data_IF_205970846003
#
_entry.id   IF_205970846003
#
_cell.length_a   1.000
_cell.length_b   1.000
_cell.length_c   1.000
_cell.angle_alpha   90.00
_cell.angle_beta   90.00
_cell.angle_gamma   90.00
#
_symmetry.space_group_name_H-M   'P 1'
#
loop_
_entity.id
_entity.type
_entity.pdbx_description
1 polymer ?
#
# COMPACT_ATOMS: atom_id res chain seq x y z
N UNK A 1 -27.21 -3.71 -7.29
CA UNK A 1 -25.91 -4.45 -6.68
C UNK A 1 -24.88 -3.67 -7.57
N UNK A 2 -23.41 -3.77 -6.96
CA UNK A 2 -22.69 -2.72 -7.95
C UNK A 2 -21.83 -4.29 -8.71
N UNK A 3 -21.66 -4.25 -10.34
CA UNK A 3 -20.79 -5.84 -10.40
C UNK A 3 -19.50 -5.21 -10.63
N UNK A 4 -18.50 -6.17 -10.17
CA UNK A 4 -17.14 -6.24 -9.33
C UNK A 4 -16.57 -7.30 -10.02
N UNK A 5 -15.23 -6.79 -10.91
CA UNK A 5 -14.94 -8.31 -11.91
C UNK A 5 -13.62 -7.82 -11.22
N UNK A 6 -12.82 -8.61 -10.58
CA UNK A 6 -11.36 -8.65 -10.34
C UNK A 6 -10.26 -9.56 -11.93
N UNK A 7 -9.45 -9.05 -12.53
CA UNK A 7 -8.70 -8.87 -13.05
C UNK A 7 -7.54 -9.57 -12.89
N UNK A 8 -6.81 -10.29 -13.19
CA UNK A 8 -5.68 -11.08 -13.39
C UNK A 8 -5.30 -12.11 -13.84
N UNK A 9 -3.69 -12.55 -14.59
CA UNK A 9 -3.23 -12.95 -15.65
C UNK A 9 -3.87 -14.89 -14.52
N UNK A 10 -4.03 -15.80 -15.48
CA UNK A 10 -4.46 -17.00 -14.63
C UNK A 10 -3.00 -18.10 -14.29
N UNK A 11 -2.31 -17.75 -14.52
CA UNK A 11 -0.92 -18.50 -13.58
C UNK A 11 -0.86 -17.78 -12.26
N UNK A 12 -0.65 -16.76 -12.44
CA UNK A 12 -1.04 -16.00 -11.17
C UNK A 12 -1.87 -15.74 -9.88
N UNK A 13 -2.90 -16.22 -10.42
CA UNK A 13 -4.46 -16.60 -9.71
C UNK A 13 -4.51 -18.20 -9.26
N UNK A 14 -4.02 -19.01 -10.15
CA UNK A 14 -3.54 -20.43 -9.51
C UNK A 14 -2.54 -20.43 -8.82
N UNK A 15 -1.26 -20.02 -9.17
CA UNK A 15 -0.02 -20.23 -7.98
C UNK A 15 -0.65 -19.59 -6.75
N UNK A 16 -1.10 -18.60 -6.60
CA UNK A 16 -1.04 -17.99 -5.46
C UNK A 16 -2.87 -17.92 -4.86
N UNK A 17 -3.87 -17.82 -5.06
CA UNK A 17 -5.40 -18.04 -5.38
C UNK A 17 -5.65 -19.05 -5.71
N UNK A 18 -5.08 -20.63 -5.50
CA UNK A 18 -6.61 -21.67 -6.17
C UNK A 18 -7.59 -21.80 -5.55
N UNK A 19 -8.03 -21.21 -4.71
CA UNK A 19 -9.07 -21.37 -3.40
C UNK A 19 -9.97 -20.34 -3.78
N UNK A 20 -9.81 -19.07 -4.68
CA UNK A 20 -10.29 -17.84 -4.65
C UNK A 20 -11.92 -18.04 -4.27
N UNK A 21 -12.40 -18.96 -4.99
CA UNK A 21 -13.63 -18.93 -4.78
C UNK A 21 -14.19 -18.92 -3.74
N UNK A 22 -13.90 -20.21 -3.00
CA UNK A 22 -14.05 -20.46 -1.80
C UNK A 22 -13.62 -19.71 -0.85
N UNK A 23 -13.00 -19.15 -0.69
CA UNK A 23 -12.55 -17.42 0.25
C UNK A 23 -13.77 -16.81 0.16
N UNK A 24 -14.09 -15.92 -1.16
CA UNK A 24 -15.51 -15.41 -1.69
C UNK A 24 -16.62 -16.38 -0.65
N UNK A 25 -16.85 -17.28 -1.09
CA UNK A 25 -18.23 -18.06 -0.15
C UNK A 25 -18.25 -18.20 1.05
N UNK A 26 -17.14 -18.18 1.93
CA UNK A 26 -16.98 -17.96 2.72
C UNK A 26 -16.82 -16.97 3.83
N UNK A 27 -16.43 -16.19 2.84
CA UNK A 27 -17.02 -14.33 3.33
C UNK A 27 -15.42 -14.20 4.44
N UNK A 28 -14.62 -14.41 3.71
CA UNK A 28 -13.34 -14.22 4.61
C UNK A 28 -12.55 -12.96 4.94
N UNK A 29 -12.18 -12.56 6.54
CA UNK A 29 -11.62 -11.36 6.47
C UNK A 29 -9.76 -11.78 5.49
N UNK A 30 -9.97 -10.63 4.76
CA UNK A 30 -8.40 -10.71 4.38
C UNK A 30 -7.04 -10.98 5.47
N UNK A 31 -7.64 -10.18 6.85
CA UNK A 31 -7.02 -10.27 7.90
C UNK A 31 -6.12 -11.36 8.62
N UNK A 32 -7.50 -12.32 8.23
CA UNK A 32 -7.00 -14.13 9.17
C UNK A 32 -6.51 -14.50 7.94
N UNK A 33 -5.69 -14.12 6.75
CA UNK A 33 -4.89 -14.96 6.40
C UNK A 33 -3.59 -14.25 5.53
N UNK A 34 -3.17 -13.34 6.02
CA UNK A 34 -2.11 -12.60 6.19
C UNK A 34 -0.85 -13.25 4.86
N UNK A 35 -0.35 -14.05 4.92
CA UNK A 35 0.46 -15.14 4.49
C UNK A 35 0.25 -14.80 2.44
N UNK A 36 -0.89 -15.14 2.70
CA UNK A 36 -1.68 -14.94 1.24
C UNK A 36 -1.08 -13.94 0.19
N UNK A 37 -1.24 -12.75 1.19
CA UNK A 37 -0.75 -11.48 0.84
C UNK A 37 0.94 -11.18 0.21
N UNK A 38 1.78 -12.06 0.82
CA UNK A 38 3.02 -11.68 0.77
C UNK A 38 3.57 -11.95 -0.96
N UNK A 39 2.93 -12.53 -1.71
CA UNK A 39 2.81 -12.77 -2.81
C UNK A 39 3.36 -11.16 -3.84
N UNK A 40 3.22 -10.03 -2.60
CA UNK A 40 3.08 -8.92 -3.70
C UNK A 40 2.06 -8.06 -4.42
N UNK A 41 2.36 -6.95 -4.61
CA UNK A 41 1.35 -5.74 -5.00
C UNK A 41 0.12 -6.56 -5.97
N UNK A 42 0.19 -7.64 -6.78
CA UNK A 42 -0.94 -8.20 -7.77
C UNK A 42 -1.75 -8.94 -6.87
N UNK A 43 -1.53 -9.35 -5.52
CA UNK A 43 -2.24 -10.07 -4.51
C UNK A 43 -2.71 -8.73 -3.50
N UNK A 44 -2.39 -8.14 -3.14
CA UNK A 44 -2.48 -6.88 -2.39
C UNK A 44 -3.54 -5.97 -3.21
N UNK A 45 -3.32 -5.62 -4.17
CA UNK A 45 -4.22 -4.45 -5.17
C UNK A 45 -5.11 -5.25 -5.98
N UNK A 46 -5.21 -6.60 -6.11
CA UNK A 46 -6.47 -7.52 -6.52
C UNK A 46 -7.57 -7.88 -5.45
N UNK A 47 -6.55 -9.23 -4.96
CA UNK A 47 -7.68 -10.08 -4.28
C UNK A 47 -7.58 -9.82 -3.12
N UNK A 48 -6.46 -8.98 -2.29
CA UNK A 48 -7.18 -8.09 -1.19
C UNK A 48 -8.76 -7.42 -1.15
N UNK A 49 -8.44 -6.75 -2.20
CA UNK A 49 -9.26 -5.60 -2.47
C UNK A 49 -10.65 -6.79 -2.52
N UNK A 50 -10.62 -7.47 -3.76
CA UNK A 50 -11.92 -8.24 -3.60
C UNK A 50 -12.37 -9.20 -2.70
N UNK A 51 -11.81 -9.61 -1.96
CA UNK A 51 -11.72 -10.27 -0.75
C UNK A 51 -12.46 -9.24 0.38
N UNK A 52 -11.94 -7.92 0.53
CA UNK A 52 -12.12 -6.89 0.95
C UNK A 52 -13.32 -6.20 0.79
N UNK A 53 -13.98 -6.02 -0.18
CA UNK A 53 -15.28 -5.61 -0.81
C UNK A 53 -16.03 -6.56 0.03
N UNK A 54 -16.19 -7.83 -0.16
CA UNK A 54 -16.89 -9.31 0.17
C UNK A 54 -17.57 -8.81 1.43
N UNK A 55 -16.05 -8.59 1.82
CA UNK A 55 -16.19 -9.01 3.92
C UNK A 55 -16.81 -7.63 4.30
N UNK A 56 -16.99 -6.76 4.10
CA UNK A 56 -17.15 -5.43 4.79
C UNK A 56 -18.20 -5.18 3.74
N UNK A 57 -18.88 -5.54 2.47
CA UNK A 57 -20.04 -4.95 1.71
C UNK A 57 -20.41 -5.83 0.70
N UNK A 58 -20.22 -7.10 1.28
CA UNK A 58 -20.96 -8.05 -0.01
C UNK A 58 -22.33 -8.10 -0.27
N UNK A 59 -23.58 -7.51 0.59
CA UNK A 59 -24.40 -7.31 0.10
C UNK A 59 -24.88 -5.80 -1.14
N UNK A 60 -23.64 -5.15 -1.30
CA UNK A 60 -23.58 -4.74 -2.23
C UNK A 60 -22.84 -4.86 -3.33
N UNK A 61 -22.36 -5.68 -3.64
CA UNK A 61 -21.94 -6.21 -4.46
C UNK A 61 -22.06 -7.64 -5.68
N UNK A 62 -22.26 -7.83 -6.85
CA UNK A 62 -21.97 -9.36 -7.78
C UNK A 62 -20.65 -9.14 -7.80
N UNK A 63 -19.78 -10.00 -7.20
CA UNK A 63 -18.50 -10.20 -6.86
C UNK A 63 -17.95 -11.51 -8.04
N UNK A 64 -17.02 -11.23 -9.07
CA UNK A 64 -16.52 -11.90 -9.56
C UNK A 64 -14.95 -11.77 -10.41
N UNK A 65 -14.34 -12.92 -10.94
CA UNK A 65 -13.01 -13.02 -11.15
C UNK A 65 -12.91 -13.58 -12.38
N UNK A 66 -11.49 -13.24 -13.12
CA UNK A 66 -11.16 -13.92 -14.09
C UNK A 66 -9.74 -13.40 -14.58
N UNK A 67 -9.47 -13.62 -15.92
CA UNK A 67 -8.28 -13.39 -16.59
C UNK A 67 -8.29 -12.56 -18.07
N UNK A 68 -9.93 -12.07 -17.94
CA UNK A 68 -10.18 -10.60 -19.27
C UNK A 68 -11.29 -10.25 -18.71
N UNK A 69 -11.59 -8.48 -18.80
CA UNK A 69 -12.42 -7.79 -19.09
C UNK A 69 -14.11 -8.55 -19.18
N UNK A 70 -14.82 -8.45 -18.32
CA UNK A 70 -16.11 -8.85 -18.53
C UNK A 70 -16.99 -7.28 -18.94
N UNK A 71 -18.08 -7.50 -20.10
CA UNK A 71 -19.06 -6.06 -20.14
C UNK A 71 -20.03 -6.24 -19.04
N UNK A 72 -20.51 -4.70 -18.78
CA UNK A 72 -21.32 -4.49 -17.67
C UNK A 72 -20.72 -4.92 -16.46
N UNK A 73 -19.80 -5.00 -16.02
CA UNK A 73 -18.92 -4.90 -14.59
C UNK A 73 -18.06 -3.74 -14.74
N UNK A 74 -17.55 -3.69 -13.46
CA UNK A 74 -16.39 -2.18 -12.88
C UNK A 74 -15.32 -3.54 -13.01
N UNK A 75 -14.12 -3.53 -14.18
CA UNK A 75 -13.12 -4.44 -14.01
C UNK A 75 -12.04 -4.00 -13.20
N UNK A 76 -11.73 -4.42 -12.46
CA UNK A 76 -10.43 -3.79 -11.38
C UNK A 76 -9.29 -4.65 -11.63
N UNK A 77 -8.04 -4.21 -11.66
CA UNK A 77 -6.83 -5.07 -11.27
C UNK A 77 -5.44 -3.82 -11.26
N UNK A 78 -4.34 -5.07 -11.08
CA UNK A 78 -2.92 -4.20 -11.01
C UNK A 78 -2.74 -3.88 -12.29
N UNK A 79 -1.70 -2.69 -12.09
CA UNK A 79 -0.95 -2.37 -13.92
C UNK A 79 -0.10 -3.69 -14.16
N UNK A 80 0.16 -4.56 -13.79
CA UNK A 80 0.57 -5.62 -14.67
C UNK A 80 -0.18 -6.18 -15.23
N UNK A 81 -1.31 -6.06 -14.48
CA UNK A 81 -2.46 -7.16 -15.63
C UNK A 81 -3.04 -6.54 -16.85
N UNK A 82 -3.13 -5.15 -16.83
CA UNK A 82 -3.31 -4.36 -17.85
C UNK A 82 -2.58 -4.42 -19.36
N UNK A 83 -3.39 -4.96 -20.08
CA UNK A 83 -2.97 -5.31 -21.44
C UNK A 83 -3.34 -5.85 -22.65
N UNK A 84 -3.33 -6.01 -23.74
CA UNK A 84 -4.05 -6.45 -24.73
C UNK A 84 -4.97 -7.91 -24.60
N UNK A 85 -4.24 -8.82 -23.88
CA UNK A 85 -4.64 -10.20 -23.14
C UNK A 85 -6.28 -9.83 -22.48
N UNK A 86 -6.29 -9.34 -21.64
CA UNK A 86 -6.89 -8.85 -20.56
C UNK A 86 -8.57 -8.13 -21.33
N UNK A 87 -8.10 -8.08 -22.41
CA UNK A 87 -9.40 -7.46 -23.37
C UNK A 87 -10.06 -6.04 -22.54
N UNK A 88 -9.45 -4.99 -22.36
CA UNK A 88 -9.65 -3.25 -21.74
C UNK A 88 -10.94 -2.78 -22.40
N UNK A 89 -10.95 -2.91 -23.48
CA UNK A 89 -12.05 -2.43 -24.54
C UNK A 89 -13.10 -2.62 -24.20
N UNK A 90 -13.47 -4.14 -23.43
CA UNK A 90 -14.74 -4.92 -23.19
C UNK A 90 -15.31 -4.36 -22.55
N UNK A 91 -14.91 -3.55 -21.24
CA UNK A 91 -15.59 -2.84 -20.31
C UNK A 91 -14.74 -1.53 -19.26
N UNK A 92 -15.54 -1.23 -18.10
CA UNK A 92 -15.16 -0.51 -17.62
C UNK A 92 -14.20 -0.72 -17.01
N UNK A 93 -12.53 0.36 -16.79
CA UNK A 93 -11.43 -0.15 -16.05
C UNK A 93 -11.11 0.77 -15.44
N UNK A 94 -10.84 -0.22 -14.17
CA UNK A 94 -10.36 0.24 -12.73
C UNK A 94 -8.26 -0.29 -12.43
N UNK A 95 -7.66 0.71 -12.95
CA UNK A 95 -6.01 0.12 -12.74
C UNK A 95 -5.54 0.80 -11.55
N UNK A 96 -4.71 -0.08 -10.36
CA UNK A 96 -4.23 0.15 -9.54
C UNK A 96 -3.11 0.17 -10.02
N UNK A 97 -2.41 1.61 -10.41
CA UNK A 97 -0.89 1.55 -10.67
C UNK A 97 0.16 1.07 -10.13
N UNK A 98 -0.13 1.38 -8.51
CA UNK A 98 0.95 0.26 -7.63
C UNK A 98 2.25 1.12 -7.77
N UNK A 99 3.14 0.97 -7.57
CA UNK A 99 4.99 1.49 -8.12
C UNK A 99 5.55 1.53 -9.24
N UNK A 100 4.21 1.37 -10.39
CA UNK A 100 4.50 1.44 -11.36
C UNK A 100 4.92 2.72 -12.26
N UNK A 101 5.42 3.20 -13.46
CA UNK A 101 5.57 4.61 -13.96
C UNK A 101 3.78 4.91 -14.33
N UNK A 102 3.77 6.42 -14.66
CA UNK A 102 2.73 6.70 -15.27
C UNK A 102 1.80 5.80 -16.29
N UNK A 103 0.78 5.82 -16.11
CA UNK A 103 0.02 5.30 -17.30
C UNK A 103 -1.13 5.69 -18.17
N UNK A 104 -2.05 5.73 -19.65
CA UNK A 104 -2.57 5.66 -20.00
C UNK A 104 -3.53 4.90 -20.54
N UNK A 105 -4.45 4.97 -20.70
CA UNK A 105 -5.81 4.35 -21.17
C UNK A 105 -6.66 3.50 -20.61
N UNK A 106 -6.97 3.49 -18.89
CA UNK A 106 -7.52 2.71 -18.06
C UNK A 106 -8.92 4.37 -18.10
N UNK A 107 -9.86 3.55 -17.85
CA UNK A 107 -10.85 4.86 -17.64
C UNK A 107 -10.93 5.74 -15.80
N UNK A 108 -10.02 4.27 -15.44
CA UNK A 108 -9.41 5.17 -13.84
C UNK A 108 -8.48 4.30 -13.56
N UNK A 109 -7.60 5.70 -12.86
CA UNK A 109 -6.52 5.13 -11.59
C UNK A 109 -6.39 4.93 -10.84
N UNK A 110 -6.24 3.68 -9.84
CA UNK A 110 -5.69 4.41 -8.47
C UNK A 110 -4.27 4.59 -8.44
N UNK A 111 -3.94 5.85 -7.76
CA UNK A 111 -2.18 5.56 -7.19
C UNK A 111 -2.41 5.52 -5.51
N UNK A 112 -1.04 5.20 -5.33
CA UNK A 112 -1.04 4.79 -3.71
C UNK A 112 0.20 5.83 -3.12
N UNK A 113 0.66 6.67 -4.04
CA UNK A 113 1.10 7.99 -3.65
C UNK A 113 0.12 9.33 -3.40
N UNK A 114 0.08 9.93 -2.23
CA UNK A 114 -0.68 10.61 -1.75
C UNK A 114 0.24 11.71 -2.51
N UNK A 115 1.28 11.79 -2.75
CA UNK A 115 1.97 13.22 -3.24
C UNK A 115 1.88 13.85 -4.68
N UNK A 116 0.88 12.49 -5.63
CA UNK A 116 0.28 12.41 -6.70
C UNK A 116 -1.04 13.16 -6.87
N UNK A 117 -1.60 14.19 -7.72
CA UNK A 117 -2.51 15.34 -7.72
C UNK A 117 -3.74 13.85 -8.11
N UNK A 118 -4.99 14.39 -7.48
CA UNK A 118 -6.39 13.50 -7.65
C UNK A 118 -6.63 14.27 -9.29
N UNK A 119 -7.15 13.55 -9.54
CA UNK A 119 -8.28 14.15 -10.96
C UNK A 119 -9.41 13.47 -10.92
N UNK A 120 -10.27 13.87 -11.89
CA UNK A 120 -11.43 12.69 -11.95
C UNK A 120 -11.98 11.04 -12.07
N UNK A 121 -10.81 10.85 -13.00
CA UNK A 121 -9.87 9.97 -13.26
C UNK A 121 -8.81 9.30 -12.56
N UNK A 122 -8.22 9.94 -11.68
CA UNK A 122 -7.07 9.69 -10.58
C UNK A 122 -7.08 9.74 -9.39
N UNK A 123 -7.32 8.78 -8.35
CA UNK A 123 -8.06 8.75 -7.12
C UNK A 123 -6.41 8.06 -6.46
N UNK A 124 -6.42 8.93 -5.40
CA UNK A 124 -5.71 8.25 -4.11
C UNK A 124 -6.51 7.32 -3.04
N UNK A 125 -5.90 6.15 -3.31
CA UNK A 125 -6.47 4.81 -2.53
C UNK A 125 -5.25 4.56 -1.79
N UNK A 126 -5.14 4.84 -0.23
CA UNK A 126 -3.81 4.10 0.56
C UNK A 126 -3.62 2.75 -0.13
N UNK A 127 -2.56 2.24 0.14
CA UNK A 127 -2.34 0.60 0.25
C UNK A 127 -2.59 0.13 1.25
N UNK A 128 -3.23 -1.00 1.29
CA UNK A 128 -3.65 -1.66 2.24
C UNK A 128 -2.45 -1.98 3.14
N UNK A 129 -3.10 -1.65 4.67
CA UNK A 129 -2.58 -2.30 5.80
C UNK A 129 -1.61 -3.83 5.74
N UNK A 130 -0.86 -3.73 6.32
CA UNK A 130 -0.14 -5.13 6.35
C UNK A 130 -1.38 -6.00 7.36
N UNK A 131 -1.48 -7.53 6.72
CA UNK A 131 -2.69 -7.80 7.18
C UNK A 131 -1.69 -8.55 8.82
N UNK A 132 -2.12 -8.91 9.56
CA UNK A 132 -1.59 -9.22 10.82
C UNK A 132 -0.55 -8.41 11.70
N UNK A 133 -1.18 -7.25 11.65
CA UNK A 133 -0.50 -6.12 12.44
C UNK A 133 -0.59 -6.59 13.49
N UNK A 134 0.37 -6.90 14.10
CA UNK A 134 0.70 -6.79 16.13
C UNK A 134 0.99 -5.74 16.79
N UNK A 135 0.02 -5.09 17.23
CA UNK A 135 0.63 -3.16 17.70
C UNK A 135 1.70 -3.72 18.63
N UNK A 136 3.02 -2.68 19.09
CA UNK A 136 3.94 -2.51 20.02
C UNK A 136 3.05 -2.64 21.80
N UNK A 137 3.09 -2.96 22.09
CA UNK A 137 2.95 -3.25 24.15
C UNK A 137 3.95 -2.42 24.42
N UNK A 138 5.17 -1.90 24.30
CA UNK A 138 5.85 -0.77 24.94
C UNK A 138 5.19 0.30 25.54
N UNK A 139 6.47 0.38 26.73
CA UNK A 139 5.16 1.44 27.83
C UNK A 139 6.69 2.36 28.16
N UNK A 140 6.67 2.58 27.11
CA UNK A 140 7.53 4.37 27.31
C UNK A 140 9.36 4.17 27.75
N UNK A 141 9.56 2.86 27.80
CA UNK A 141 11.16 3.00 27.23
C UNK A 141 11.17 2.74 25.85
N UNK A 142 12.54 3.05 24.84
CA UNK A 142 13.13 2.61 23.95
C UNK A 142 14.10 1.61 23.94
N UNK A 143 14.04 0.38 23.61
CA UNK A 143 14.33 -0.65 23.84
C UNK A 143 15.41 -1.34 22.02
N UNK A 144 14.06 -1.24 21.58
CA UNK A 144 14.32 -1.82 20.19
C UNK A 144 14.33 -1.06 18.75
N UNK A 145 14.83 -0.65 17.95
CA UNK A 145 14.65 -0.53 16.81
C UNK A 145 14.88 -1.48 15.54
N UNK A 146 13.82 -1.18 15.26
CA UNK A 146 13.86 -2.41 14.28
C UNK A 146 13.69 -1.69 12.70
N UNK A 147 13.90 -2.37 11.22
CA UNK A 147 13.76 -2.34 10.30
C UNK A 147 12.74 -3.29 9.69
N UNK A 148 11.62 -3.23 9.10
CA UNK A 148 10.52 -4.20 8.67
C UNK A 148 10.46 -4.12 7.50
N UNK A 149 11.04 -4.97 6.75
CA UNK A 149 11.22 -5.08 5.22
C UNK A 149 11.79 -6.01 4.71
N UNK A 150 12.17 -5.86 3.02
CA UNK A 150 12.98 -6.42 2.37
C UNK A 150 14.74 -5.87 2.68
N UNK A 151 15.62 -6.38 2.39
CA UNK A 151 17.00 -6.33 2.62
C UNK A 151 17.88 -5.27 1.60
N UNK A 152 17.04 -5.77 0.60
CA UNK A 152 17.83 -4.85 -0.97
C UNK A 152 16.90 -3.36 -0.84
N UNK A 153 16.20 -3.22 0.21
CA UNK A 153 15.22 -1.57 0.11
C UNK A 153 15.46 -0.94 1.63
N UNK A 154 16.91 -1.30 2.33
CA UNK A 154 17.49 -0.41 2.94
C UNK A 154 19.20 -0.14 2.89
N UNK A 155 19.60 1.04 2.76
CA UNK A 155 21.22 1.18 2.45
C UNK A 155 22.25 0.88 3.39
N UNK A 156 23.13 -0.02 3.27
CA UNK A 156 24.02 -0.50 4.17
C UNK A 156 24.67 0.53 5.24
N UNK A 157 24.89 1.58 5.49
CA UNK A 157 24.90 2.66 6.18
C UNK A 157 23.84 2.43 7.64
N UNK A 158 23.06 2.05 7.16
CA UNK A 158 21.90 2.24 8.38
C UNK A 158 22.01 0.74 8.86
N UNK A 159 22.51 -0.11 8.86
CA UNK A 159 22.46 -1.29 9.40
C UNK A 159 24.25 -1.94 9.52
N UNK A 160 24.97 -1.04 8.90
CA UNK A 160 26.93 -1.84 9.38
C UNK A 160 26.78 -2.33 10.66
N UNK A 161 27.93 -2.78 10.78
CA UNK A 161 28.30 -3.31 12.20
C UNK A 161 28.40 -1.94 13.46
N UNK A 162 29.05 -1.37 13.18
CA UNK A 162 29.33 -0.29 13.39
C UNK A 162 27.72 0.59 14.14
N UNK A 163 27.29 0.56 13.54
CA UNK A 163 25.75 1.15 13.79
C UNK A 163 25.20 0.30 14.65
N UNK A 164 25.23 -1.00 14.46
CA UNK A 164 24.40 -1.49 15.35
C UNK A 164 24.93 -1.88 16.59
N UNK A 165 26.38 -1.85 16.66
CA UNK A 165 27.24 -1.72 17.71
C UNK A 165 27.04 -0.63 18.87
N UNK A 166 27.22 0.10 17.71
CA UNK A 166 26.57 1.73 18.34
C UNK A 166 25.23 1.85 19.43
N UNK A 167 24.22 1.04 19.15
CA UNK A 167 23.32 0.93 19.90
C UNK A 167 23.20 0.09 21.19
N UNK A 168 24.08 -1.03 21.06
CA UNK A 168 24.01 -1.69 21.51
C UNK A 168 24.48 -1.04 23.00
N UNK A 169 25.68 -0.35 22.77
CA UNK A 169 26.56 -0.06 23.48
C UNK A 169 25.45 0.84 24.65
N UNK A 170 24.22 1.32 24.31
CA UNK A 170 23.44 2.07 24.85
C UNK A 170 22.15 1.26 24.80
N UNK A 171 22.36 0.02 25.48
CA UNK A 171 20.93 -0.60 25.48
C UNK A 171 19.95 -1.30 24.38
N UNK A 172 20.30 -0.80 23.37
CA UNK A 172 19.41 -0.72 21.92
C UNK A 172 19.36 -1.86 21.26
N UNK A 173 18.51 -2.74 21.34
CA UNK A 173 18.70 -3.58 20.34
C UNK A 173 17.86 -3.17 18.60
N UNK A 174 19.13 -3.32 17.53
CA UNK A 174 18.62 -2.86 16.66
C UNK A 174 18.22 -4.01 15.50
N UNK A 175 17.45 -4.50 14.87
CA UNK A 175 16.51 -5.57 14.46
C UNK A 175 16.31 -5.46 12.86
N UNK A 176 16.87 -5.82 11.96
CA UNK A 176 16.00 -6.52 10.53
C UNK A 176 15.22 -7.11 10.36
N UNK A 177 14.01 -7.32 10.66
CA UNK A 177 12.81 -8.09 10.27
C UNK A 177 12.72 -7.95 8.34
N UNK A 178 13.15 -9.56 8.08
CA UNK A 178 13.17 -9.33 6.65
C UNK A 178 11.91 -10.48 6.01
N UNK A 179 11.29 -10.56 6.87
CA UNK A 179 10.10 -12.11 7.06
C UNK A 179 8.56 -11.81 7.25
N UNK A 180 8.69 -11.25 8.62
CA UNK A 180 7.38 -10.86 9.63
C UNK A 180 6.89 -9.37 9.72
N UNK A 181 6.87 -9.05 8.62
CA UNK A 181 6.77 -7.62 8.23
C UNK A 181 5.41 -7.16 9.08
N UNK A 182 4.38 -7.92 9.86
CA UNK A 182 3.67 -7.48 10.58
C UNK A 182 3.59 -7.84 12.20
N UNK A 183 4.93 -8.39 12.44
CA UNK A 183 5.07 -8.11 14.07
C UNK A 183 5.49 -7.01 14.52
N UNK A 184 4.83 -5.75 15.48
CA UNK A 184 5.34 -4.53 16.10
C UNK A 184 5.31 -4.50 17.44
N UNK A 185 5.40 -6.08 18.53
CA UNK A 185 4.68 -6.30 19.41
C UNK A 185 5.78 -5.41 20.42
N UNK A 186 7.15 -6.10 20.31
CA UNK A 186 8.28 -5.56 20.95
C UNK A 186 9.28 -4.18 20.02
N UNK A 187 8.68 -3.56 19.33
CA UNK A 187 9.58 -2.55 18.09
C UNK A 187 8.65 -1.04 18.64
N UNK A 188 9.88 -0.67 18.92
CA UNK A 188 9.56 0.81 20.12
C UNK A 188 9.54 2.09 18.76
N UNK A 189 10.73 2.01 17.89
CA UNK A 189 11.22 2.74 16.88
C UNK A 189 11.36 2.07 15.63
N UNK A 190 10.72 2.42 14.27
CA UNK A 190 10.61 1.80 13.10
C UNK A 190 11.77 3.03 12.25
N UNK A 191 12.09 2.03 11.15
CA UNK A 191 13.30 2.84 10.50
C UNK A 191 12.47 2.66 8.70
N UNK A 192 12.46 3.63 8.03
CA UNK A 192 12.67 3.79 6.47
C UNK A 192 13.82 4.50 5.88
N UNK A 193 14.13 3.91 4.78
CA UNK A 193 15.44 4.67 4.10
C UNK A 193 15.73 4.32 3.38
N UNK A 194 15.78 4.37 2.13
CA UNK A 194 15.51 3.92 0.80
C UNK A 194 16.47 4.69 -0.34
N UNK A 195 17.57 3.80 -1.09
CA UNK A 195 18.48 4.39 -1.85
C UNK A 195 17.78 4.60 -3.54
N UNK A 196 17.10 5.61 -4.10
CA UNK A 196 16.17 5.30 -4.62
C UNK A 196 15.77 7.39 -5.32
N UNK A 197 16.13 7.29 -6.45
CA UNK A 197 16.00 9.16 -6.68
C UNK A 197 14.43 9.02 -6.81
N UNK A 198 14.21 10.10 -6.54
CA UNK A 198 12.89 10.89 -6.67
C UNK A 198 11.66 10.34 -7.87
N UNK A 199 12.17 10.11 -8.94
CA UNK A 199 11.47 9.93 -9.98
C UNK A 199 10.44 8.10 -9.42
N UNK A 200 11.37 7.78 -8.47
CA UNK A 200 10.97 6.17 -8.10
C UNK A 200 10.20 6.35 -6.49
N UNK A 201 10.48 7.40 -5.63
CA UNK A 201 10.34 7.56 -4.52
C UNK A 201 9.04 8.30 -5.06
N UNK A 202 8.62 9.24 -5.76
CA UNK A 202 7.09 9.67 -6.47
C UNK A 202 6.21 8.43 -6.35
N UNK A 203 6.73 7.37 -6.68
CA UNK A 203 5.44 6.32 -6.80
C UNK A 203 5.28 5.21 -6.28
N UNK A 204 5.70 5.37 -4.82
CA UNK A 204 5.92 4.61 -3.07
C UNK A 204 5.03 4.67 -2.53
N UNK A 205 4.29 3.95 -2.11
CA UNK A 205 3.00 4.33 -0.98
C UNK A 205 4.25 5.05 0.16
N UNK A 206 2.78 5.30 1.06
CA UNK A 206 3.56 5.59 2.32
C UNK A 206 3.26 4.52 3.38
N UNK A 207 3.11 2.97 2.64
CA UNK A 207 3.08 1.88 3.65
C UNK A 207 3.76 1.63 4.67
N UNK A 208 5.00 1.46 4.90
CA UNK A 208 6.00 1.93 6.24
C UNK A 208 5.57 2.40 7.09
N UNK A 209 5.11 4.34 6.65
CA UNK A 209 4.55 5.18 7.82
C UNK A 209 3.43 4.67 8.05
N UNK A 210 2.21 4.20 7.36
CA UNK A 210 1.16 3.48 8.25
C UNK A 210 0.73 2.51 8.78
N UNK A 211 1.92 1.48 8.43
CA UNK A 211 2.09 0.37 9.26
C UNK A 211 2.71 0.21 10.81
N UNK A 212 3.77 1.57 10.42
CA UNK A 212 4.50 1.76 11.82
C UNK A 212 3.03 2.62 12.63
N UNK A 213 2.35 3.30 12.14
CA UNK A 213 1.13 4.07 12.56
C UNK A 213 0.12 2.80 13.51
N UNK A 214 -0.05 1.71 12.73
CA UNK A 214 -0.84 0.86 13.17
C UNK A 214 -0.37 -0.38 14.10
N UNK A 215 0.93 -0.31 13.92
CA UNK A 215 2.00 -0.61 15.04
C UNK A 215 2.25 0.21 15.97
N UNK A 216 1.63 1.06 16.31
CA UNK A 216 1.55 2.30 17.54
C UNK A 216 3.18 2.49 17.79
N UNK A 217 4.35 2.07 16.75
CA UNK A 217 5.64 2.45 17.13
C UNK A 217 5.80 3.71 16.39
N UNK A 218 6.97 4.23 16.56
CA UNK A 218 7.43 5.60 16.35
C UNK A 218 8.60 5.65 14.76
N UNK A 219 8.03 6.57 14.11
CA UNK A 219 9.33 6.57 12.82
C UNK A 219 9.97 7.52 12.57
N UNK A 220 11.32 7.28 12.33
CA UNK A 220 12.41 7.92 11.73
C UNK A 220 12.89 7.83 10.33
N UNK A 221 12.90 8.37 9.33
CA UNK A 221 12.95 7.96 8.01
C UNK A 221 13.50 9.17 7.13
N UNK A 222 13.84 8.92 6.15
CA UNK A 222 13.98 9.86 5.10
C UNK A 222 12.95 10.40 4.35
N UNK A 223 12.67 11.69 4.36
CA UNK A 223 11.48 12.58 3.74
C UNK A 223 11.06 12.03 2.49
N UNK A 224 10.37 10.63 2.67
CA UNK A 224 9.55 10.40 1.00
C UNK A 224 8.70 11.49 0.66
N UNK A 225 8.27 11.70 -0.79
CA UNK A 225 7.33 12.60 -0.87
C UNK A 225 5.89 11.61 -0.57
N UNK A 226 5.41 10.58 -0.15
CA UNK A 226 4.47 9.80 0.41
C UNK A 226 4.25 10.25 1.72
N UNK A 227 5.30 9.91 2.32
CA UNK A 227 5.29 10.47 3.61
C UNK A 227 4.90 12.03 4.13
N UNK A 228 5.77 12.66 3.35
CA UNK A 228 5.41 14.62 3.52
C UNK A 228 4.16 14.78 2.73
N UNK A 229 3.72 13.81 1.85
CA UNK A 229 1.90 14.46 1.65
C UNK A 229 1.26 13.91 2.73
N UNK A 230 1.57 12.76 3.77
CA UNK A 230 0.89 12.47 4.55
C UNK A 230 0.92 13.42 6.15
N UNK A 231 1.97 14.17 6.21
CA UNK A 231 2.30 14.77 6.92
C UNK A 231 1.28 15.87 7.66
N UNK A 232 1.14 15.77 9.09
CA UNK A 232 -0.06 16.46 9.69
C UNK A 232 0.66 17.37 10.90
N UNK A 233 1.97 16.55 11.88
CA UNK A 233 2.40 16.91 12.54
C UNK A 233 3.65 16.56 12.33
N UNK A 234 4.76 17.09 13.20
CA UNK A 234 6.39 16.98 13.83
C UNK A 234 6.17 15.74 14.72
N UNK A 235 4.67 15.16 15.46
CA UNK A 235 4.66 14.01 15.62
C UNK A 235 4.11 12.68 15.05
N UNK A 236 4.50 13.06 13.69
CA UNK A 236 3.91 11.93 12.54
C UNK A 236 5.36 10.62 12.22
N UNK A 237 6.47 11.76 12.44
CA UNK A 237 7.88 11.04 12.48
C UNK A 237 8.85 12.17 12.38
N UNK A 238 9.87 11.58 12.94
CA UNK A 238 11.26 12.23 12.59
C UNK A 238 12.24 12.31 11.11
N UNK A 239 12.69 12.93 10.64
CA UNK A 239 13.39 13.25 9.59
C UNK A 239 14.96 12.93 9.66
N UNK A 240 15.72 11.67 9.55
CA UNK A 240 17.09 11.60 9.40
C UNK A 240 17.30 10.99 8.08
N UNK A 241 19.02 11.86 7.68
CA UNK A 241 19.65 11.56 6.27
C UNK A 241 20.52 10.60 6.42
N UNK A 242 20.93 10.20 7.19
CA UNK A 242 22.20 9.08 7.18
C UNK A 242 22.17 8.47 8.75
N UNK A 243 22.97 7.48 8.62
CA UNK A 243 23.18 6.31 9.95
C UNK A 243 23.56 7.58 11.11
N UNK A 244 24.46 8.83 11.25
CA UNK A 244 24.18 9.55 12.69
C UNK A 244 23.43 10.15 13.38
N UNK A 245 22.65 10.76 12.32
CA UNK A 245 21.37 11.56 12.25
C UNK A 245 20.37 10.92 13.05
N UNK A 246 20.28 9.25 12.30
CA UNK A 246 19.05 8.43 12.98
C UNK A 246 19.59 7.95 14.41
N UNK A 247 21.44 7.74 14.61
CA UNK A 247 21.67 7.48 15.97
C UNK A 247 21.63 9.04 17.04
N UNK A 248 21.24 10.19 16.28
CA UNK A 248 21.60 10.96 17.51
C UNK A 248 19.62 11.09 17.62
N UNK A 249 18.51 11.19 16.51
CA UNK A 249 17.32 11.24 16.65
C UNK A 249 16.79 10.26 18.30
N UNK A 250 17.53 9.29 18.04
CA UNK A 250 16.90 7.71 18.87
C UNK A 250 17.72 8.33 20.27
N UNK A 251 18.64 9.04 20.13
CA UNK A 251 19.35 9.20 21.71
C UNK A 251 18.72 10.50 22.30
N UNK A 252 18.13 11.46 21.42
CA UNK A 252 17.21 12.29 21.83
C UNK A 252 15.85 12.19 22.06
N UNK A 253 15.23 10.53 21.75
CA UNK A 253 14.00 10.06 22.12
C UNK A 253 14.12 9.79 23.37
N UNK A 254 15.59 9.00 23.61
CA UNK A 254 15.79 8.42 25.26
C UNK A 254 15.99 9.07 25.89
N UNK A 255 16.29 10.77 25.64
CA UNK A 255 16.84 11.75 26.96
C UNK A 255 14.95 12.05 27.23
N UNK A 256 14.32 12.36 25.93
CA UNK A 256 12.95 13.27 26.24
C UNK A 256 11.45 12.05 25.59
N UNK A 257 11.70 11.45 26.61
CA UNK A 257 10.48 10.46 27.13
C UNK A 257 9.23 10.95 26.88
N UNK A 258 8.95 12.27 26.70
CA UNK A 258 7.60 13.27 27.23
C UNK A 258 7.38 13.01 25.57
N UNK A 259 8.41 14.06 24.70
CA UNK A 259 8.35 13.65 22.90
C UNK A 259 8.51 11.90 22.71
N UNK A 260 8.73 11.08 22.90
CA UNK A 260 8.46 9.72 22.60
C UNK A 260 6.90 9.81 22.80
N UNK A 261 6.87 9.24 24.27
CA UNK A 261 5.51 9.36 24.43
C UNK A 261 4.23 10.10 23.71
N UNK A 262 4.41 11.34 23.52
CA UNK A 262 3.52 11.78 22.59
C UNK A 262 3.82 11.44 20.90
N UNK A 263 4.66 11.53 20.28
CA UNK A 263 4.55 10.17 19.26
C UNK A 263 4.31 8.90 18.82
N UNK A 264 4.52 8.25 20.42
CA UNK A 264 3.54 7.00 20.04
C UNK A 264 1.75 6.77 20.29
N UNK A 265 1.34 8.42 20.72
CA UNK A 265 0.03 8.61 21.48
C UNK A 265 -0.43 8.88 19.97
N UNK A 266 0.19 9.76 19.10
CA UNK A 266 -0.11 10.73 17.59
C UNK A 266 0.39 9.19 16.64
N UNK A 267 0.67 7.84 16.93
CA UNK A 267 0.48 7.04 16.11
C UNK A 267 -0.50 6.42 16.31
N UNK A 268 -0.95 6.42 17.74
CA UNK A 268 -2.49 5.76 18.16
C UNK A 268 -3.35 6.30 17.29
N UNK A 269 -3.59 7.87 16.96
CA UNK A 269 -4.34 8.58 16.53
C UNK A 269 -4.41 8.39 15.03
N UNK A 270 -3.22 8.95 14.66
CA UNK A 270 -2.73 8.44 12.92
C UNK A 270 -3.29 7.07 12.40
N UNK A 271 -3.10 6.23 13.24
CA UNK A 271 -4.05 4.67 12.95
C UNK A 271 -5.24 4.42 12.49
N UNK A 272 -6.31 5.18 13.13
CA UNK A 272 -7.48 5.41 12.76
C UNK A 272 -8.22 5.70 11.50
N UNK A 273 -7.37 6.84 11.21
CA UNK A 273 -7.67 7.15 9.37
C UNK A 273 -7.49 5.98 8.77
N UNK A 274 -6.60 5.40 9.21
CA UNK A 274 -5.75 4.02 8.06
C UNK A 274 -6.15 2.25 8.35
N UNK A 275 -7.23 2.39 9.53
CA UNK A 275 -7.87 0.96 9.44
C UNK A 275 -8.78 0.36 8.16
N UNK A 276 -8.48 -0.71 8.12
CA UNK A 276 -8.91 -1.75 7.20
C UNK A 276 -9.82 -1.43 6.65
N UNK A 277 -10.85 -1.00 7.41
CA UNK A 277 -12.36 -0.68 7.25
C UNK A 277 -12.63 0.55 6.35
N UNK A 278 -11.83 1.73 6.93
CA UNK A 278 -11.48 3.30 6.08
C UNK A 278 -11.01 2.70 5.04
N UNK A 279 -10.48 2.46 4.61
CA UNK A 279 -9.67 2.03 3.43
C UNK A 279 -10.78 0.81 2.10
N UNK A 280 -11.32 0.12 3.40
CA UNK A 280 -12.53 -0.55 1.98
C UNK A 280 -13.45 0.59 2.24
N UNK A 281 -14.24 1.08 2.91
CA UNK A 281 -14.53 2.54 2.71
C UNK A 281 -14.21 3.34 1.19
N UNK A 282 -13.21 3.87 1.41
CA UNK A 282 -12.55 4.28 0.25
C UNK A 282 -12.74 3.51 -1.05
N UNK A 283 -13.01 2.64 -1.07
CA UNK A 283 -12.51 1.81 -2.52
C UNK A 283 -14.20 1.65 -2.80
N UNK A 284 -14.99 1.27 -2.13
CA UNK A 284 -16.14 1.16 -1.78
C UNK A 284 -17.09 2.34 -2.47
N UNK A 285 -16.79 3.80 -1.77
CA UNK A 285 -16.92 5.34 -2.59
C UNK A 285 -16.79 5.07 -4.06
N UNK A 286 -15.52 4.64 -4.01
CA UNK A 286 -15.06 4.68 -5.78
C UNK A 286 -15.64 3.83 -6.45
N UNK A 287 -15.65 2.79 -6.16
CA UNK A 287 -17.10 1.49 -7.07
C UNK A 287 -18.09 2.79 -7.31
N UNK A 288 -18.97 2.95 -5.93
CA UNK A 288 -20.36 3.18 -6.14
C UNK A 288 -20.17 4.46 -7.24
N UNK A 289 -19.35 5.56 -6.82
CA UNK A 289 -19.47 6.58 -8.14
C UNK A 289 -19.26 6.00 -9.14
N UNK A 290 -17.68 5.27 -9.29
CA UNK A 290 -17.87 4.41 -11.00
C UNK A 290 -19.04 4.02 -11.37
N UNK A 291 -20.28 3.07 -10.58
CA UNK A 291 -21.02 2.48 -11.30
C UNK A 291 -22.14 3.62 -11.41
N UNK A 292 -22.24 4.28 -10.67
CA UNK A 292 -23.44 5.79 -11.10
C UNK A 292 -23.16 6.26 -12.05
N UNK A 293 -21.79 6.50 -12.19
CA UNK A 293 -21.75 7.38 -13.61
C UNK A 293 -21.83 6.17 -14.81
N UNK A 294 -21.49 4.85 -14.75
CA UNK A 294 -21.49 4.12 -16.05
C UNK A 294 -22.58 3.61 -15.99
N UNK A 295 -23.54 3.70 -15.20
CA UNK A 295 -25.34 3.12 -15.56
C UNK A 295 -25.32 4.07 -16.69
N UNK A 296 -25.10 5.36 -17.27
CA UNK A 296 -25.56 6.37 -17.96
C UNK A 296 -24.84 5.81 -19.44
N UNK A 297 -23.78 5.02 -19.47
CA UNK A 297 -23.17 4.93 -20.82
C UNK A 297 -22.93 3.19 -21.76
N UNK A 298 -23.53 2.90 -23.03
CA UNK A 298 -23.72 1.73 -23.47
C UNK A 298 -22.41 1.45 -23.14
N UNK A 299 -22.61 0.11 -23.46
CA UNK A 299 -21.54 -1.35 -23.59
C UNK A 299 -20.40 -1.59 -24.45
N UNK A 300 -20.56 -0.55 -25.64
CA UNK A 300 -19.27 -0.44 -26.49
C UNK A 300 -18.25 0.74 -26.42
N UNK A 301 -17.37 1.26 -25.97
CA UNK A 301 -17.00 2.82 -26.16
C UNK A 301 -15.43 2.52 -26.95
N UNK A 302 -16.00 3.16 -28.12
CA UNK A 302 -14.75 3.15 -29.51
C UNK A 302 -13.74 4.18 -28.72
N UNK A 303 -14.04 5.09 -28.04
CA UNK A 303 -12.83 5.49 -26.77
C UNK A 303 -12.15 4.92 -26.06
N UNK A 304 -12.56 3.58 -25.41
CA UNK A 304 -11.52 2.97 -24.80
C UNK A 304 -10.61 2.08 -25.34
N UNK A 305 -11.03 1.77 -26.70
CA UNK A 305 -9.75 1.19 -27.59
C UNK A 305 -9.07 1.97 -27.89
N UNK A 306 -9.47 3.41 -28.31
CA UNK A 306 -8.57 4.45 -28.83
C UNK A 306 -8.20 4.82 -27.76
N UNK A 307 -8.52 5.32 -26.38
CA UNK A 307 -7.68 5.50 -25.35
C UNK A 307 -6.49 3.97 -24.93
N UNK A 308 -6.91 2.77 -25.06
CA UNK A 308 -5.80 1.75 -24.98
C UNK A 308 -4.74 1.67 -26.15
N UNK A 309 -5.45 2.06 -27.16
CA UNK A 309 -3.99 2.10 -28.60
C UNK A 309 -3.30 3.46 -28.38
N UNK A 310 -3.79 4.47 -27.89
CA UNK A 310 -2.85 5.66 -27.48
C UNK A 310 -2.03 5.54 -26.39
N UNK A 311 -2.46 4.90 -25.04
CA UNK A 311 -1.57 4.66 -23.98
C UNK A 311 -0.50 3.43 -24.17
N UNK A 312 -1.38 2.76 -24.99
CA UNK A 312 0.23 1.69 -25.83
C UNK A 312 1.09 2.61 -26.60
N UNK A 313 0.81 3.28 -27.23
CA UNK A 313 1.81 4.57 -28.15
C UNK A 313 2.59 5.03 -27.53
N UNK A 314 2.06 5.65 -26.25
CA UNK A 314 2.52 6.43 -25.10
C UNK A 314 3.65 6.17 -24.11
N UNK A 315 3.59 4.46 -24.19
CA UNK A 315 4.18 3.65 -22.73
C UNK A 315 5.52 4.20 -23.35
N UNK A 316 6.15 4.27 -24.37
CA UNK A 316 7.87 4.89 -24.01
C UNK A 316 8.18 6.05 -23.27
N UNK A 317 7.31 6.57 -23.87
CA UNK A 317 7.44 8.43 -23.17
C UNK A 317 7.34 8.32 -21.99
N UNK A 318 5.62 7.51 -21.06
CA UNK A 318 5.71 7.55 -19.81
C UNK A 318 6.02 7.19 -18.75
N UNK A 319 7.66 5.83 -19.78
CA UNK A 319 7.96 5.36 -18.82
C UNK A 319 9.34 6.23 -18.34
N UNK A 320 9.68 7.03 -19.17
CA UNK A 320 10.83 8.21 -19.09
C UNK A 320 10.70 8.98 -17.83
N UNK A 321 8.98 9.51 -17.99
CA UNK A 321 8.59 10.10 -16.52
C UNK A 321 8.96 9.87 -15.45
#
# INVERSE_FOLDING_TARGET
MIKLHAVSKSEFQQKHFPDLQKLLDSNVDPNSIPTRFYCGGKGVWTFQTLLAMNFYFGDKFELSFGSECVPGAINFMHNDAYGSRVKPWRGLTVVARADRPPMLGPDYIVEQCPAIKETTRRKFIPNWPQPGIKPSKSNGEIKKIAYLGRPDSLPVEFFSDEIIEKFAMHGIDFQLQFEEWSDYSDVDICISFRNSGLKKLMRKPASKLINCWLGHSVMICDEEPSFKALKKSELDYIVAKDAEELFLAVMRLTNDKNTYIAMKENSKKRCLDYERKKIAEKWFYMFQSIWKESGKKSSFNLNATLRFSIGKLLLPVTRRM
#
